data_IF_755312630527
#
_entry.id   IF_755312630527
#
_cell.length_a   1.000
_cell.length_b   1.000
_cell.length_c   1.000
_cell.angle_alpha   90.00
_cell.angle_beta   90.00
_cell.angle_gamma   90.00
#
_symmetry.space_group_name_H-M   'P 1'
#
loop_
_entity.id
_entity.type
_entity.pdbx_description
1 polymer ?
#
# COMPACT_ATOMS: atom_id res chain seq x y z
N UNK A 1 49.93 27.55 -1.85
CA UNK A 1 50.80 26.24 -3.00
C UNK A 1 49.94 26.63 -4.00
N UNK A 2 51.34 27.65 -5.27
CA UNK A 2 50.61 27.62 -6.56
C UNK A 2 50.42 26.63 -7.55
N UNK A 3 49.25 27.02 -8.05
CA UNK A 3 48.53 26.31 -9.11
C UNK A 3 48.96 24.86 -9.51
N UNK A 4 48.62 23.42 -9.02
CA UNK A 4 48.51 22.35 -9.73
C UNK A 4 48.38 22.23 -11.37
N UNK A 5 49.43 22.15 -12.25
CA UNK A 5 49.49 21.88 -13.69
C UNK A 5 48.38 20.28 -13.96
N UNK A 6 47.34 20.88 -14.75
CA UNK A 6 46.71 19.72 -15.61
C UNK A 6 47.42 18.62 -16.29
N UNK A 7 47.56 17.77 -16.43
CA UNK A 7 47.93 17.41 -18.17
C UNK A 7 46.56 16.37 -18.87
N UNK A 8 46.62 16.61 -19.68
CA UNK A 8 45.64 15.17 -20.28
C UNK A 8 46.37 14.47 -21.72
N UNK A 9 46.32 13.18 -21.38
CA UNK A 9 46.42 12.40 -22.26
C UNK A 9 45.68 12.84 -23.84
N UNK A 10 46.91 12.77 -25.08
CA UNK A 10 46.99 13.18 -26.30
C UNK A 10 46.15 11.99 -27.06
N UNK A 11 45.94 11.02 -26.53
CA UNK A 11 45.39 9.74 -26.85
C UNK A 11 43.70 10.09 -27.00
N UNK A 12 43.16 9.63 -27.89
CA UNK A 12 41.61 10.17 -28.25
C UNK A 12 40.59 8.84 -27.51
N UNK A 13 41.10 7.78 -27.02
CA UNK A 13 40.64 6.74 -26.56
C UNK A 13 41.03 6.68 -24.99
N UNK A 14 41.91 7.28 -25.03
CA UNK A 14 42.42 7.01 -23.19
C UNK A 14 41.85 8.66 -22.72
N UNK A 15 41.99 10.18 -22.95
CA UNK A 15 41.47 11.10 -22.49
C UNK A 15 41.59 11.31 -20.94
N UNK A 16 42.96 10.99 -20.46
CA UNK A 16 42.63 10.72 -18.90
C UNK A 16 43.49 12.31 -18.49
N UNK A 17 43.14 13.15 -17.48
CA UNK A 17 43.42 13.59 -17.27
C UNK A 17 43.60 13.53 -15.68
N UNK A 18 45.24 13.93 -15.46
CA UNK A 18 46.22 14.01 -14.15
C UNK A 18 46.68 15.20 -13.96
N UNK A 19 47.08 15.22 -11.91
CA UNK A 19 47.69 16.49 -11.56
C UNK A 19 48.51 15.93 -11.34
N UNK A 20 50.14 16.81 -11.96
CA UNK A 20 51.35 16.21 -11.53
C UNK A 20 52.50 17.56 -11.64
N UNK A 21 53.19 17.26 -10.58
CA UNK A 21 54.46 18.09 -10.55
C UNK A 21 55.30 17.43 -12.09
N UNK A 22 56.23 18.74 -12.35
CA UNK A 22 56.98 18.11 -13.77
C UNK A 22 57.96 17.34 -13.09
N UNK A 23 57.02 16.29 -13.99
CA UNK A 23 58.50 14.77 -13.49
C UNK A 23 58.54 14.50 -15.24
N UNK A 24 60.08 14.46 -15.78
CA UNK A 24 60.68 14.56 -17.14
C UNK A 24 59.30 13.34 -17.63
N UNK A 25 59.17 13.77 -19.21
CA UNK A 25 58.42 12.82 -19.72
C UNK A 25 56.89 12.52 -19.71
N UNK A 26 56.17 13.83 -19.63
CA UNK A 26 54.64 13.44 -19.88
C UNK A 26 54.26 12.52 -20.49
N UNK A 27 53.87 11.29 -19.56
CA UNK A 27 53.20 10.06 -20.17
C UNK A 27 51.94 9.86 -19.36
N UNK A 28 50.79 9.74 -19.64
CA UNK A 28 49.72 9.35 -19.38
C UNK A 28 49.81 7.95 -17.78
N UNK A 29 49.27 7.79 -17.21
CA UNK A 29 49.59 6.76 -15.78
C UNK A 29 48.86 5.65 -16.87
N UNK A 30 47.76 5.97 -17.81
CA UNK A 30 46.36 4.65 -17.92
C UNK A 30 47.04 4.15 -19.28
N UNK A 31 47.63 4.94 -19.76
CA UNK A 31 48.40 4.15 -21.52
C UNK A 31 49.78 4.24 -21.67
N UNK A 32 50.37 5.02 -21.23
CA UNK A 32 51.85 5.31 -21.15
C UNK A 32 51.66 6.14 -22.38
N UNK A 33 51.09 6.51 -23.49
CA UNK A 33 51.15 7.69 -24.09
C UNK A 33 51.62 8.68 -23.57
N UNK A 34 51.67 9.70 -25.18
CA UNK A 34 52.04 11.07 -24.34
C UNK A 34 50.86 11.71 -24.14
N UNK A 35 51.47 12.58 -23.41
CA UNK A 35 50.05 13.68 -22.28
C UNK A 35 50.89 15.00 -22.49
N UNK A 36 50.47 15.92 -22.55
CA UNK A 36 50.18 17.81 -22.31
C UNK A 36 50.36 18.50 -21.31
N UNK A 37 50.56 19.78 -21.57
CA UNK A 37 49.99 19.99 -19.98
C UNK A 37 48.85 21.06 -20.61
N UNK A 38 47.84 21.32 -19.95
CA UNK A 38 46.38 21.74 -19.99
C UNK A 38 46.29 23.00 -18.70
N UNK A 39 45.60 23.89 -19.19
CA UNK A 39 45.74 25.19 -17.78
C UNK A 39 44.83 24.48 -17.10
N UNK A 40 44.59 24.89 -15.63
CA UNK A 40 44.19 24.73 -14.10
C UNK A 40 42.59 25.25 -14.90
N UNK A 41 41.65 24.64 -15.37
CA UNK A 41 40.00 25.02 -15.20
C UNK A 41 39.61 24.68 -14.07
N UNK A 42 39.44 25.43 -12.96
CA UNK A 42 39.00 24.65 -11.52
C UNK A 42 37.32 24.45 -12.21
N UNK A 43 37.02 23.27 -11.85
CA UNK A 43 35.27 22.98 -11.53
C UNK A 43 34.81 24.06 -10.77
N UNK A 44 33.85 25.39 -11.64
CA UNK A 44 32.89 25.89 -10.68
C UNK A 44 32.46 24.85 -9.78
N UNK A 45 32.28 24.91 -8.61
CA UNK A 45 31.15 24.37 -7.49
C UNK A 45 30.30 24.69 -8.16
N UNK A 46 29.35 24.06 -8.62
CA UNK A 46 27.55 24.61 -8.53
C UNK A 46 27.74 25.08 -7.01
N UNK A 47 27.89 25.98 -6.13
CA UNK A 47 26.84 26.31 -5.01
C UNK A 47 25.59 26.64 -5.49
N UNK A 48 24.60 25.43 -5.61
CA UNK A 48 23.20 25.71 -6.02
C UNK A 48 22.90 26.45 -4.91
N UNK A 49 22.99 28.24 -5.13
CA UNK A 49 22.25 29.10 -4.45
C UNK A 49 20.71 28.94 -5.19
N UNK A 50 20.47 28.13 -3.97
CA UNK A 50 19.21 28.23 -3.74
C UNK A 50 18.48 29.42 -4.57
N UNK A 51 18.25 29.74 -5.93
CA UNK A 51 16.93 30.09 -6.62
C UNK A 51 15.79 28.95 -6.45
N UNK A 52 15.03 28.95 -5.64
CA UNK A 52 13.80 28.32 -5.24
C UNK A 52 13.40 28.28 -7.12
N UNK A 53 13.65 27.21 -7.92
CA UNK A 53 12.88 27.24 -9.48
C UNK A 53 11.63 26.48 -8.19
N UNK A 54 10.68 26.80 -8.13
CA UNK A 54 9.62 26.29 -7.48
C UNK A 54 8.99 25.12 -8.62
N UNK A 55 9.63 23.60 -8.61
CA UNK A 55 9.15 22.28 -9.02
C UNK A 55 7.67 22.30 -8.53
N UNK A 56 6.51 23.25 -9.50
CA UNK A 56 4.95 22.96 -9.19
C UNK A 56 4.65 21.67 -9.63
N UNK A 57 4.63 20.42 -8.85
CA UNK A 57 4.23 19.49 -9.57
C UNK A 57 2.80 19.41 -8.81
N UNK A 58 1.72 19.39 -10.04
CA UNK A 58 0.48 19.59 -10.19
C UNK A 58 0.36 17.50 -10.27
N UNK A 59 -0.64 17.09 -9.14
CA UNK A 59 -0.92 15.88 -8.70
C UNK A 59 -2.52 15.88 -9.22
N UNK A 60 -3.15 15.33 -10.10
CA UNK A 60 -4.29 15.16 -10.37
C UNK A 60 -4.74 13.90 -9.90
N UNK A 61 -5.69 13.66 -8.92
CA UNK A 61 -6.10 12.30 -8.29
C UNK A 61 -7.18 12.14 -8.25
N UNK A 62 -7.89 10.94 -9.42
CA UNK A 62 -9.47 10.55 -9.30
C UNK A 62 -9.79 9.86 -8.52
N UNK A 63 -10.92 10.58 -8.08
CA UNK A 63 -11.56 10.17 -6.81
C UNK A 63 -13.05 9.46 -7.64
N UNK A 64 -13.43 9.67 -8.83
CA UNK A 64 -14.34 9.06 -9.20
C UNK A 64 -15.19 8.16 -9.05
N UNK A 65 -14.28 6.97 -8.98
CA UNK A 65 -14.62 5.86 -8.69
C UNK A 65 -14.57 5.60 -7.31
N UNK A 66 -13.97 6.07 -6.12
CA UNK A 66 -13.58 5.67 -5.16
C UNK A 66 -14.87 6.64 -4.50
N UNK A 67 -15.76 7.53 -5.04
CA UNK A 67 -16.80 8.50 -4.72
C UNK A 67 -18.37 7.62 -4.93
N UNK A 68 -18.27 6.62 -6.06
CA UNK A 68 -19.16 5.18 -6.55
C UNK A 68 -19.31 4.37 -5.42
N UNK A 69 -18.35 3.87 -5.12
CA UNK A 69 -18.15 2.85 -4.38
C UNK A 69 -18.64 3.18 -2.97
N UNK A 70 -18.52 4.52 -2.50
CA UNK A 70 -18.51 4.57 -1.11
C UNK A 70 -20.47 5.10 -1.26
N UNK A 71 -21.06 5.25 -2.24
CA UNK A 71 -22.22 5.66 -2.37
C UNK A 71 -23.12 4.36 -2.28
N UNK A 72 -22.45 3.16 -2.77
CA UNK A 72 -23.09 1.78 -2.84
C UNK A 72 -22.89 1.24 -1.82
N UNK A 73 -22.11 1.48 -0.99
CA UNK A 73 -21.34 0.98 0.13
C UNK A 73 -22.05 1.23 1.51
N UNK A 74 -22.73 2.67 0.98
CA UNK A 74 -24.15 3.63 2.11
C UNK A 74 -25.13 2.77 1.91
N UNK A 75 -25.38 2.52 0.71
CA UNK A 75 -26.86 2.48 -0.01
C UNK A 75 -26.92 1.19 0.46
N UNK A 76 -26.16 -0.06 0.83
CA UNK A 76 -26.25 -1.49 1.26
C UNK A 76 -25.91 -1.24 2.55
N UNK A 77 -25.36 -0.46 3.50
CA UNK A 77 -25.37 0.03 4.72
C UNK A 77 -27.21 0.59 5.62
N UNK A 78 -27.34 0.74 4.58
CA UNK A 78 -29.07 1.61 4.74
C UNK A 78 -30.57 0.80 4.46
N UNK A 79 -30.22 -0.50 3.41
CA UNK A 79 -30.51 -1.66 3.27
C UNK A 79 -30.46 -2.40 4.52
N UNK A 80 -29.55 -2.65 5.17
CA UNK A 80 -29.13 -3.34 6.15
C UNK A 80 -29.74 -2.92 7.80
N UNK A 81 -29.76 -1.69 7.60
CA UNK A 81 -30.43 -0.89 8.61
C UNK A 81 -32.00 -1.05 8.93
N UNK A 82 -32.82 -1.42 7.38
CA UNK A 82 -34.15 -1.17 7.30
C UNK A 82 -34.60 -2.98 7.51
N UNK A 83 -33.87 -3.89 7.38
CA UNK A 83 -33.88 -5.31 7.74
C UNK A 83 -33.58 -5.21 9.16
N UNK A 84 -32.50 -4.64 10.00
CA UNK A 84 -32.70 -5.33 11.56
C UNK A 84 -33.85 -4.53 11.81
N UNK A 85 -34.12 -3.59 11.59
CA UNK A 85 -35.67 -3.17 12.03
C UNK A 85 -37.02 -3.81 11.88
N UNK A 86 -36.93 -4.51 10.72
CA UNK A 86 -37.98 -5.50 10.47
C UNK A 86 -37.56 -6.73 11.75
N UNK A 87 -36.41 -7.40 11.62
CA UNK A 87 -35.93 -8.11 12.42
C UNK A 87 -36.48 -8.16 13.78
N UNK A 88 -35.89 -6.83 14.43
CA UNK A 88 -36.22 -6.64 16.27
C UNK A 88 -37.62 -6.21 15.92
N UNK A 89 -38.81 -5.97 15.31
CA UNK A 89 -40.16 -5.93 15.31
C UNK A 89 -40.97 -6.90 15.32
N UNK A 90 -40.15 -8.42 14.58
CA UNK A 90 -40.26 -9.60 14.98
C UNK A 90 -39.94 -10.53 16.41
N UNK A 91 -38.64 -10.06 16.63
CA UNK A 91 -37.90 -10.65 17.99
C UNK A 91 -39.32 -9.95 19.03
N UNK A 92 -39.37 -8.53 18.87
CA UNK A 92 -40.50 -7.75 19.88
C UNK A 92 -41.71 -8.91 19.91
N UNK A 93 -42.19 -9.02 18.47
CA UNK A 93 -43.49 -10.21 18.44
C UNK A 93 -43.36 -11.48 19.30
N UNK A 94 -42.13 -11.83 19.33
CA UNK A 94 -41.97 -13.06 19.83
C UNK A 94 -41.84 -13.79 21.29
N UNK A 95 -41.01 -12.30 21.62
CA UNK A 95 -40.78 -11.88 23.22
C UNK A 95 -41.99 -11.82 23.84
N UNK A 96 -43.11 -11.67 23.70
CA UNK A 96 -44.12 -11.45 23.95
C UNK A 96 -45.22 -12.73 24.80
N UNK A 97 -44.74 -13.97 24.08
CA UNK A 97 -45.48 -15.02 23.97
C UNK A 97 -44.99 -16.03 25.70
N UNK A 98 -46.10 -16.16 26.53
CA UNK A 98 -45.43 -16.98 27.47
C UNK A 98 -44.46 -18.16 26.99
N UNK A 99 -43.51 -18.28 27.38
CA UNK A 99 -42.96 -19.72 27.17
C UNK A 99 -43.98 -20.87 27.90
N UNK A 100 -45.28 -21.66 26.94
CA UNK A 100 -45.81 -22.37 27.66
C UNK A 100 -44.61 -23.62 27.53
N UNK A 101 -44.02 -23.88 29.11
CA UNK A 101 -44.01 -24.92 28.87
C UNK A 101 -44.74 -26.23 29.22
N UNK A 102 -44.88 -26.84 28.12
CA UNK A 102 -45.88 -28.15 27.88
C UNK A 102 -44.97 -29.43 28.50
N UNK A 103 -45.26 -29.89 30.28
CA UNK A 103 -44.42 -30.89 30.39
C UNK A 103 -44.95 -32.26 30.02
N UNK A 104 -44.99 -32.96 29.86
CA UNK A 104 -44.83 -34.27 28.94
C UNK A 104 -44.61 -35.70 30.04
N UNK A 105 -45.67 -36.12 31.06
CA UNK A 105 -44.83 -36.99 31.36
C UNK A 105 -45.02 -38.77 30.43
N UNK A 106 -44.13 -39.16 30.17
CA UNK A 106 -44.12 -40.47 29.94
C UNK A 106 -45.06 -41.70 30.09
N UNK A 107 -44.93 -42.07 31.52
CA UNK A 107 -45.43 -43.25 32.25
C UNK A 107 -47.02 -42.71 32.21
N UNK A 108 -48.04 -41.61 32.52
CA UNK A 108 -49.20 -40.87 31.79
C UNK A 108 -49.41 -41.46 30.60
N UNK A 109 -48.72 -40.98 29.60
CA UNK A 109 -48.76 -41.34 28.06
C UNK A 109 -49.25 -42.59 27.43
N UNK A 110 -48.12 -43.75 28.47
CA UNK A 110 -48.46 -45.36 28.46
C UNK A 110 -49.22 -45.78 28.92
N UNK A 111 -49.68 -45.29 30.21
CA UNK A 111 -50.90 -46.12 30.85
C UNK A 111 -51.90 -45.76 30.06
N UNK A 112 -52.35 -44.61 29.15
CA UNK A 112 -53.61 -43.75 28.32
C UNK A 112 -53.40 -45.49 27.23
N UNK A 113 -52.05 -44.99 26.52
CA UNK A 113 -52.86 -45.78 25.44
C UNK A 113 -53.08 -47.06 25.13
N UNK A 114 -52.14 -47.81 26.35
CA UNK A 114 -52.70 -49.50 26.73
C UNK A 114 -53.59 -49.52 27.42
N UNK A 115 -54.61 -48.50 28.03
CA UNK A 115 -55.58 -48.72 28.53
C UNK A 115 -56.50 -48.53 26.95
N UNK A 116 -56.27 -47.81 26.13
CA UNK A 116 -57.51 -47.43 25.19
C UNK A 116 -57.31 -48.35 24.14
N UNK A 117 -55.91 -49.29 23.98
CA UNK A 117 -55.58 -50.66 23.59
C UNK A 117 -56.40 -51.68 23.46
N UNK A 118 -56.96 -51.98 25.13
CA UNK A 118 -57.53 -52.79 25.92
C UNK A 118 -58.86 -53.10 25.09
N UNK A 119 -59.72 -51.71 24.33
CA UNK A 119 -61.02 -52.00 23.92
C UNK A 119 -60.62 -52.49 22.54
N UNK A 120 -59.52 -52.60 21.73
CA UNK A 120 -59.53 -53.24 20.46
C UNK A 120 -59.40 -54.64 20.45
N UNK A 121 -60.56 -55.30 20.50
CA UNK A 121 -60.18 -56.91 20.32
C UNK A 121 -59.91 -57.28 18.92
N UNK A 122 -58.74 -57.57 18.17
CA UNK A 122 -58.62 -57.77 16.86
C UNK A 122 -59.08 -59.30 16.85
#
# INVERSE_FOLDING_TARGET
>A
MKFKTQLECMDNECRTVMFGHFLDGMRCVKCGGPATPKPYNPVKKRTDQSTTSELAIQVNVDTTEALKQMKEVTEAANECVVALEKLEKLTNKFSGFPQTRINVNADSIVKRINSDTSGIRI
#
